data_IF_181007377079
#
_entry.id   IF_181007377079
#
_cell.length_a   1.000
_cell.length_b   1.000
_cell.length_c   1.000
_cell.angle_alpha   90.00
_cell.angle_beta   90.00
_cell.angle_gamma   90.00
#
_symmetry.space_group_name_H-M   'P 1'
#
loop_
_entity.id
_entity.type
_entity.pdbx_description
1 polymer ?
#
# COMPACT_ATOMS: atom_id res chain seq x y z
N UNK A 1 -29.51 90.56 -11.40
CA UNK A 1 -29.98 88.96 -12.02
C UNK A 1 -29.09 88.14 -11.93
N UNK A 2 -29.04 86.87 -10.67
CA UNK A 2 -27.43 86.53 -10.41
C UNK A 2 -28.37 85.09 -11.07
N UNK A 3 -27.78 84.34 -11.73
CA UNK A 3 -27.75 83.23 -12.32
C UNK A 3 -26.90 81.88 -11.47
N UNK A 4 -27.67 81.14 -10.61
CA UNK A 4 -27.29 79.90 -9.75
C UNK A 4 -26.77 78.69 -10.80
N UNK A 5 -25.60 78.32 -11.22
CA UNK A 5 -25.29 77.65 -11.60
C UNK A 5 -25.24 76.25 -10.75
N UNK A 6 -26.04 75.41 -10.37
CA UNK A 6 -25.43 74.14 -10.24
C UNK A 6 -24.85 73.22 -10.32
N UNK A 7 -23.98 72.67 -10.22
CA UNK A 7 -22.97 71.45 -10.07
C UNK A 7 -23.62 70.69 -9.58
N UNK A 8 -24.29 69.45 -10.46
CA UNK A 8 -24.43 67.79 -9.93
C UNK A 8 -23.41 66.98 -10.16
N UNK A 9 -22.83 66.89 -9.03
CA UNK A 9 -21.45 66.32 -9.01
C UNK A 9 -22.06 64.13 -8.85
N UNK A 10 -22.14 63.60 -9.61
CA UNK A 10 -22.11 61.88 -10.12
C UNK A 10 -21.01 61.54 -9.12
N UNK A 11 -21.32 61.00 -7.77
CA UNK A 11 -20.66 59.89 -7.01
C UNK A 11 -21.03 58.49 -7.79
N UNK A 12 -19.68 57.84 -8.85
CA UNK A 12 -19.57 56.35 -8.97
C UNK A 12 -19.31 55.68 -7.48
N UNK A 13 -20.06 55.15 -7.42
CA UNK A 13 -19.68 53.66 -6.63
C UNK A 13 -19.35 53.02 -6.94
N UNK A 14 -18.06 52.94 -7.25
CA UNK A 14 -17.38 51.59 -7.81
C UNK A 14 -17.72 50.94 -6.23
N UNK A 15 -18.54 49.87 -6.61
CA UNK A 15 -18.61 48.35 -5.62
C UNK A 15 -17.81 47.18 -6.07
N UNK A 16 -16.40 47.36 -5.31
CA UNK A 16 -15.41 46.23 -5.12
C UNK A 16 -16.48 44.90 -4.64
N UNK A 17 -16.87 44.36 -5.34
CA UNK A 17 -17.45 42.62 -5.36
C UNK A 17 -16.33 41.98 -4.78
N UNK A 18 -15.99 42.67 -3.62
CA UNK A 18 -15.24 41.01 -3.25
C UNK A 18 -15.75 39.79 -3.31
N UNK A 19 -15.50 39.05 -4.33
CA UNK A 19 -15.27 36.86 -4.65
C UNK A 19 -15.12 36.90 -3.24
N UNK A 20 -15.50 36.71 -2.29
CA UNK A 20 -15.40 35.81 -1.14
C UNK A 20 -14.91 34.39 -1.62
N UNK A 21 -13.85 33.76 -2.04
CA UNK A 21 -13.25 32.80 -2.21
C UNK A 21 -14.05 31.62 -1.26
N UNK A 22 -14.88 31.06 -1.61
CA UNK A 22 -15.78 30.09 -1.32
C UNK A 22 -14.60 28.64 -1.15
N UNK A 23 -14.30 28.63 0.11
CA UNK A 23 -13.33 27.40 0.20
C UNK A 23 -14.00 26.38 -0.10
N UNK A 24 -13.56 25.75 -1.28
CA UNK A 24 -14.01 24.75 -1.85
C UNK A 24 -13.35 23.41 -0.97
N UNK A 25 -14.44 23.10 -0.20
CA UNK A 25 -14.27 21.77 0.99
C UNK A 25 -13.85 20.67 -0.49
N UNK A 26 -12.10 20.52 0.04
CA UNK A 26 -10.78 19.57 -0.49
C UNK A 26 -11.75 18.17 -0.53
N UNK A 27 -11.61 17.59 -1.57
CA UNK A 27 -12.40 15.82 -1.67
C UNK A 27 -11.10 15.07 -1.02
N UNK A 28 -11.48 14.53 0.22
CA UNK A 28 -10.36 14.32 0.87
C UNK A 28 -10.75 12.41 0.92
N UNK A 29 -9.35 11.79 0.59
CA UNK A 29 -9.14 10.41 0.24
C UNK A 29 -8.18 9.69 1.54
N UNK A 30 -8.90 8.67 2.41
CA UNK A 30 -8.23 8.30 3.57
C UNK A 30 -7.66 7.40 2.28
N UNK A 31 -6.37 6.46 3.36
CA UNK A 31 -6.40 4.82 2.80
C UNK A 31 -5.77 4.23 3.87
N UNK A 32 -5.78 3.12 4.16
CA UNK A 32 -6.07 1.78 5.71
C UNK A 32 -4.47 2.28 5.96
N UNK A 33 -3.30 1.85 5.25
CA UNK A 33 -2.26 1.93 5.16
C UNK A 33 -1.36 1.73 4.07
N UNK A 34 -0.01 2.16 4.19
CA UNK A 34 1.08 2.66 3.20
C UNK A 34 1.07 2.05 1.82
N UNK A 35 0.98 0.84 1.32
CA UNK A 35 0.56 0.17 0.21
C UNK A 35 -0.58 0.88 -0.73
N UNK A 36 -1.66 1.11 -0.14
CA UNK A 36 -2.72 1.56 -0.46
C UNK A 36 -2.81 3.09 -0.36
N UNK A 37 -1.81 3.89 0.41
CA UNK A 37 -1.33 5.06 -0.12
C UNK A 37 -0.54 6.01 -0.92
N UNK A 38 0.51 5.21 -1.23
CA UNK A 38 1.10 5.22 -2.60
C UNK A 38 0.39 5.10 -3.67
N UNK A 39 -0.24 4.03 -3.69
CA UNK A 39 -1.53 3.73 -5.04
C UNK A 39 -2.37 5.13 -5.34
N UNK A 40 -2.93 5.56 -4.13
CA UNK A 40 -3.94 6.74 -4.23
C UNK A 40 -3.18 8.13 -4.94
N UNK A 41 -1.63 8.32 -3.69
CA UNK A 41 -0.83 9.05 -4.37
C UNK A 41 0.04 9.14 -5.51
N UNK A 42 0.25 8.25 -6.20
CA UNK A 42 0.25 8.18 -7.69
C UNK A 42 -0.47 8.65 -8.73
N UNK A 43 -2.53 8.07 -8.26
CA UNK A 43 -3.38 8.03 -8.81
C UNK A 43 -3.99 9.63 -8.74
N UNK A 44 -3.86 10.47 -7.86
CA UNK A 44 -3.91 11.48 -7.52
C UNK A 44 -3.00 12.72 -7.52
N UNK A 45 -1.67 12.79 -7.95
CA UNK A 45 -0.65 13.48 -8.25
C UNK A 45 -0.52 14.46 -9.18
N UNK A 46 -0.78 15.78 -8.18
CA UNK A 46 -1.00 17.17 -8.98
C UNK A 46 -2.78 17.52 -9.56
N UNK A 47 -3.28 16.77 -8.98
CA UNK A 47 -5.17 16.97 -8.46
C UNK A 47 -5.09 17.77 -7.70
N UNK A 48 -5.52 19.04 -8.09
CA UNK A 48 -6.25 20.19 -6.71
C UNK A 48 -7.04 20.04 -6.36
N UNK A 49 -7.30 20.02 -5.12
CA UNK A 49 -8.64 20.32 -3.98
C UNK A 49 -8.92 18.93 -3.92
N UNK A 50 -7.47 18.16 -3.99
CA UNK A 50 -7.85 16.37 -3.26
C UNK A 50 -7.21 16.47 -2.10
N UNK A 51 -7.38 15.84 -1.05
CA UNK A 51 -6.58 15.79 -0.19
C UNK A 51 -6.42 14.45 0.44
N UNK A 52 -5.14 13.74 0.50
CA UNK A 52 -4.98 12.14 0.84
C UNK A 52 -3.82 12.19 1.85
N UNK A 53 -4.86 11.39 2.98
CA UNK A 53 -4.57 11.24 4.42
C UNK A 53 -4.23 9.73 4.02
N UNK A 54 -3.17 8.72 4.78
CA UNK A 54 -2.89 7.67 5.23
C UNK A 54 -2.99 7.70 6.64
N UNK A 55 -4.03 6.76 6.98
CA UNK A 55 -4.58 6.66 8.30
C UNK A 55 -3.50 6.24 9.53
N UNK A 56 -2.78 5.12 9.05
CA UNK A 56 -1.89 4.20 9.86
C UNK A 56 -0.62 4.72 9.73
N UNK A 57 0.39 4.73 11.00
CA UNK A 57 1.60 5.74 11.16
C UNK A 57 2.89 5.32 10.34
N UNK A 58 3.45 5.32 10.28
CA UNK A 58 5.19 5.20 9.35
C UNK A 58 5.25 4.20 9.47
N UNK A 59 5.51 3.67 11.47
CA UNK A 59 5.90 1.80 11.66
C UNK A 59 4.99 1.08 11.54
N UNK A 60 3.57 1.38 11.57
CA UNK A 60 2.71 0.33 11.49
C UNK A 60 2.91 -0.78 10.37
N UNK A 61 3.14 -2.06 10.94
CA UNK A 61 3.13 -3.13 9.96
C UNK A 61 1.77 -3.79 9.23
N UNK A 62 1.44 -4.80 8.75
CA UNK A 62 -0.04 -5.38 8.50
C UNK A 62 -0.88 -5.14 9.24
N UNK A 63 -2.09 -4.77 8.84
CA UNK A 63 -3.52 -4.50 9.77
C UNK A 63 -4.40 -5.86 10.58
N UNK A 64 -3.40 -7.13 10.34
CA UNK A 64 -4.04 -7.99 10.52
C UNK A 64 -5.05 -8.11 12.48
N UNK A 65 -3.99 -7.32 13.28
CA UNK A 65 -4.64 -6.96 14.63
C UNK A 65 -4.71 -5.79 15.03
N UNK A 66 -4.77 -4.59 13.83
CA UNK A 66 -4.49 -3.40 14.07
C UNK A 66 -5.82 -3.09 14.75
N UNK A 67 -5.64 -2.08 15.52
CA UNK A 67 -6.88 -1.32 16.83
C UNK A 67 -6.92 -0.28 16.32
N UNK A 68 -8.56 0.60 16.17
CA UNK A 68 -8.83 1.70 15.31
C UNK A 68 -9.08 2.60 16.49
N UNK A 69 -7.47 3.66 16.41
CA UNK A 69 -7.14 4.82 17.92
C UNK A 69 -8.67 5.85 17.43
N UNK A 70 -8.55 6.62 18.38
CA UNK A 70 -9.70 7.62 18.40
C UNK A 70 -8.99 8.93 17.38
N UNK A 71 -8.19 8.72 17.08
CA UNK A 71 -7.61 9.44 15.71
C UNK A 71 -7.75 9.32 14.63
N UNK A 72 -7.76 7.67 14.15
CA UNK A 72 -8.19 6.88 13.08
C UNK A 72 -9.73 7.41 12.95
N UNK A 73 -10.11 7.54 13.90
CA UNK A 73 -12.01 7.42 13.86
C UNK A 73 -12.16 8.93 13.82
N UNK A 74 -11.23 9.87 13.99
CA UNK A 74 -11.88 11.60 13.58
C UNK A 74 -11.09 11.41 11.87
N UNK A 75 -10.47 10.68 11.63
CA UNK A 75 -9.95 10.95 10.19
C UNK A 75 -11.04 10.01 9.45
N UNK A 76 -11.63 9.12 9.64
CA UNK A 76 -12.64 8.42 8.91
C UNK A 76 -13.69 9.43 8.66
N UNK A 77 -14.30 10.18 10.12
CA UNK A 77 -15.27 11.02 9.97
C UNK A 77 -15.02 12.24 9.25
N UNK A 78 -13.69 12.25 8.51
CA UNK A 78 -13.98 13.60 7.98
C UNK A 78 -13.64 13.00 5.83
N UNK A 79 -13.41 11.94 5.94
CA UNK A 79 -13.47 11.36 4.57
C UNK A 79 -14.41 11.02 3.73
N UNK A 80 -14.37 11.71 2.94
CA UNK A 80 -15.29 11.08 1.64
C UNK A 80 -14.72 9.83 0.87
N UNK A 81 -13.92 9.31 0.50
CA UNK A 81 -13.33 7.99 0.59
C UNK A 81 -12.74 7.00 0.98
N UNK A 82 -12.80 6.27 1.86
CA UNK A 82 -12.13 5.24 2.45
C UNK A 82 -10.89 4.15 1.24
N UNK A 83 -9.81 3.92 0.96
CA UNK A 83 -9.27 2.56 0.14
C UNK A 83 -8.59 2.01 1.04
N UNK A 84 -8.83 0.78 1.02
CA UNK A 84 -8.66 -0.75 1.12
C UNK A 84 -8.00 -1.07 0.78
N UNK A 85 -7.33 -2.30 1.39
CA UNK A 85 -6.78 -3.57 1.11
C UNK A 85 -8.01 -4.33 0.16
N UNK A 86 -8.23 -4.97 1.44
CA UNK A 86 -9.53 -5.77 1.28
C UNK A 86 -9.51 -6.65 1.72
N UNK A 87 -9.50 -8.33 1.38
CA UNK A 87 -9.28 -9.83 1.37
C UNK A 87 -9.14 -10.01 2.87
N UNK A 88 -9.56 -9.28 3.83
CA UNK A 88 -9.27 -9.62 4.84
C UNK A 88 -8.65 -8.81 5.80
N UNK A 89 -8.02 -8.16 5.22
CA UNK A 89 -6.54 -7.44 5.80
C UNK A 89 -7.20 -6.65 6.70
N UNK A 90 -7.63 -5.18 6.69
CA UNK A 90 -8.72 -4.50 7.49
C UNK A 90 -9.86 -5.45 8.48
N UNK A 91 -9.68 -5.89 9.43
CA UNK A 91 -10.97 -6.29 9.95
C UNK A 91 -11.35 -5.66 10.97
N UNK A 92 -11.15 -4.72 10.91
CA UNK A 92 -11.65 -2.93 11.68
C UNK A 92 -12.96 -2.75 10.60
N UNK A 93 -13.71 -3.08 9.15
CA UNK A 93 -13.82 -2.33 8.55
C UNK A 93 -15.07 -1.82 8.56
N UNK A 94 -15.59 -2.82 9.22
CA UNK A 94 -17.34 -2.82 9.90
C UNK A 94 -17.34 -1.17 10.59
N UNK A 95 -16.52 -1.62 11.65
CA UNK A 95 -16.82 -0.39 12.65
C UNK A 95 -16.49 1.20 11.86
N UNK A 96 -14.95 0.84 10.78
CA UNK A 96 -14.45 2.33 9.92
C UNK A 96 -15.97 2.60 9.09
N UNK A 97 -16.79 1.49 8.48
CA UNK A 97 -18.17 1.95 7.99
C UNK A 97 -19.21 2.61 9.06
N UNK A 98 -19.35 2.01 9.57
CA UNK A 98 -20.53 2.49 10.78
C UNK A 98 -20.27 4.21 11.40
N UNK A 99 -18.91 4.83 11.75
CA UNK A 99 -18.22 5.78 11.71
C UNK A 99 -18.57 6.58 11.21
N UNK A 100 -18.41 6.25 9.61
CA UNK A 100 -19.07 7.71 8.57
C UNK A 100 -20.05 6.49 7.27
N UNK A 101 -21.14 6.78 7.12
CA UNK A 101 -22.20 5.50 6.60
C UNK A 101 -21.87 6.22 5.38
N UNK A 102 -22.16 7.83 5.21
CA UNK A 102 -21.16 8.52 3.83
C UNK A 102 -20.36 8.18 3.03
N UNK A 103 -19.29 7.62 3.87
CA UNK A 103 -18.18 7.58 3.21
C UNK A 103 -18.09 6.40 2.27
N UNK A 104 -17.40 6.53 1.14
CA UNK A 104 -17.49 5.49 0.14
C UNK A 104 -16.38 4.68 0.08
N UNK A 105 -16.65 3.21 0.11
CA UNK A 105 -14.94 2.39 0.75
C UNK A 105 -14.62 1.42 -0.93
N UNK A 106 -13.50 1.76 -0.98
CA UNK A 106 -12.99 1.21 -2.13
C UNK A 106 -12.07 0.10 -1.64
N UNK A 107 -12.80 -1.37 -2.50
CA UNK A 107 -11.70 -2.28 -1.79
C UNK A 107 -10.41 -3.09 -3.17
N UNK A 108 -9.52 -2.46 -2.75
CA UNK A 108 -8.00 -2.56 -3.63
C UNK A 108 -8.34 -3.96 -4.45
N UNK A 109 -8.26 -5.13 -3.41
CA UNK A 109 -8.50 -6.43 -3.89
C UNK A 109 -9.47 -7.09 -4.74
N UNK A 110 -10.37 -6.49 -4.98
CA UNK A 110 -12.23 -6.73 -5.63
C UNK A 110 -11.88 -6.22 -6.99
N UNK A 111 -11.08 -7.13 -7.54
CA UNK A 111 -10.89 -7.08 -8.89
C UNK A 111 -10.36 -7.91 -10.00
N UNK A 112 -11.28 -8.26 -10.89
CA UNK A 112 -12.05 -8.99 -11.76
C UNK A 112 -10.07 -10.40 -11.92
N UNK A 113 -9.27 -9.28 -12.27
CA UNK A 113 -7.79 -10.12 -12.68
C UNK A 113 -7.67 -10.53 -11.40
N UNK A 114 -7.39 -10.29 -10.03
CA UNK A 114 -7.02 -11.03 -8.80
C UNK A 114 -7.74 -11.98 -8.30
N UNK A 115 -6.68 -13.02 -8.06
CA UNK A 115 -7.25 -14.94 -7.66
C UNK A 115 -6.20 -14.52 -6.75
N UNK A 116 -7.32 -14.69 -4.85
CA UNK A 116 -7.15 -14.42 -4.10
C UNK A 116 -6.64 -16.27 -3.56
N UNK A 117 -5.02 -15.96 -3.09
CA UNK A 117 -4.36 -17.04 -2.61
C UNK A 117 -5.28 -17.75 -1.03
N UNK A 118 -5.22 -18.76 -1.28
CA UNK A 118 -5.70 -19.19 0.46
C UNK A 118 -4.51 -19.37 1.56
N UNK A 119 -4.64 -18.66 2.81
CA UNK A 119 -4.60 -18.96 3.97
C UNK A 119 -5.34 -20.03 5.09
N UNK A 120 -4.69 -20.96 4.66
CA UNK A 120 -5.88 -21.68 5.78
C UNK A 120 -7.00 -22.03 5.16
N UNK A 121 -8.58 -21.78 5.61
CA UNK A 121 -9.48 -21.22 5.65
C UNK A 121 -9.94 -19.45 4.79
N UNK A 122 -9.15 -18.78 5.18
CA UNK A 122 -9.10 -17.05 5.02
C UNK A 122 -8.67 -16.73 3.72
N UNK A 123 -8.94 -15.75 3.23
CA UNK A 123 -7.91 -15.30 2.09
C UNK A 123 -6.38 -14.76 2.90
N UNK A 124 -5.59 -14.89 1.70
CA UNK A 124 -4.49 -14.16 2.25
C UNK A 124 -4.87 -12.49 1.48
N UNK A 125 -4.74 -11.54 2.26
CA UNK A 125 -4.42 -9.95 1.94
C UNK A 125 -3.48 -9.65 0.90
N UNK A 126 -1.95 -10.38 1.38
CA UNK A 126 -0.85 -9.83 0.70
C UNK A 126 -0.44 -9.58 -0.47
N UNK A 127 -1.77 -9.01 -1.47
CA UNK A 127 -2.19 -9.31 -2.70
C UNK A 127 -0.94 -8.03 -3.44
N UNK A 128 -0.59 -6.76 -2.85
CA UNK A 128 0.66 -6.21 -3.37
C UNK A 128 1.90 -6.56 -3.77
N UNK A 129 1.73 -7.40 -3.17
CA UNK A 129 3.30 -8.13 -3.09
C UNK A 129 3.62 -9.05 -4.85
N UNK A 130 2.41 -9.44 -5.46
CA UNK A 130 2.47 -9.63 -6.51
C UNK A 130 2.69 -8.19 -7.74
N UNK A 131 3.43 -7.68 -8.80
CA UNK A 131 3.50 -6.52 -9.15
C UNK A 131 2.17 -6.56 -10.19
N UNK A 132 1.90 -7.71 -10.88
CA UNK A 132 1.00 -8.18 -11.51
C UNK A 132 0.04 -7.18 -10.63
N UNK A 133 -0.34 -7.75 -9.50
CA UNK A 133 -1.97 -7.58 -9.29
C UNK A 133 -1.41 -6.17 -8.41
N UNK A 134 -0.75 -5.52 -7.94
CA UNK A 134 -0.70 -4.16 -7.88
C UNK A 134 -1.22 -3.12 -8.87
N UNK A 135 -0.79 -3.73 -9.98
CA UNK A 135 -1.63 -3.24 -11.31
C UNK A 135 -2.91 -3.37 -11.13
N UNK A 136 -3.29 -4.66 -10.92
CA UNK A 136 -4.84 -4.62 -11.10
C UNK A 136 -5.66 -3.76 -9.88
N UNK A 137 -4.80 -3.68 -8.77
CA UNK A 137 -5.17 -2.88 -7.35
C UNK A 137 -5.38 -1.24 -8.15
N UNK A 138 -4.23 -0.83 -8.90
CA UNK A 138 -4.56 0.45 -9.32
C UNK A 138 -5.75 0.76 -10.10
N UNK A 139 -5.50 -0.05 -11.15
CA UNK A 139 -7.03 -0.22 -12.12
C UNK A 139 -8.22 0.13 -10.92
N UNK A 140 -8.01 -0.85 -9.77
CA UNK A 140 -9.62 -1.18 -9.26
C UNK A 140 -9.69 0.34 -8.50
N UNK A 141 -8.87 1.45 -7.68
CA UNK A 141 -8.68 2.00 -6.83
C UNK A 141 -8.83 3.19 -7.99
N UNK A 142 -8.56 3.33 -9.28
CA UNK A 142 -8.83 4.04 -10.30
C UNK A 142 -10.33 4.32 -10.57
N UNK A 143 -11.17 2.89 -10.98
CA UNK A 143 -12.20 2.83 -11.03
C UNK A 143 -13.26 3.61 -10.13
N UNK A 144 -13.24 3.30 -9.10
CA UNK A 144 -13.51 4.01 -7.60
C UNK A 144 -13.54 5.16 -7.43
N UNK A 145 -12.56 5.88 -7.55
CA UNK A 145 -12.43 7.29 -7.38
C UNK A 145 -13.32 7.84 -8.78
N UNK A 146 -12.47 7.39 -9.68
CA UNK A 146 -13.40 8.07 -11.01
C UNK A 146 -15.18 8.53 -10.63
N UNK A 147 -15.85 7.18 -10.18
CA UNK A 147 -17.03 7.17 -9.41
C UNK A 147 -17.13 7.69 -8.48
N UNK A 148 -16.60 8.35 -7.06
CA UNK A 148 -16.65 8.66 -6.58
C UNK A 148 -16.45 10.56 -6.55
N UNK A 149 -15.55 10.95 -7.59
CA UNK A 149 -15.19 12.42 -7.92
C UNK A 149 -15.10 11.87 -9.32
N UNK A 150 -16.37 12.30 -10.21
CA UNK A 150 -16.15 12.31 -11.46
C UNK A 150 -15.26 13.83 -12.34
N UNK A 151 -15.25 14.90 -11.21
CA UNK A 151 -14.49 16.22 -11.74
C UNK A 151 -13.32 15.85 -11.63
N UNK A 152 -12.85 15.01 -11.49
CA UNK A 152 -11.25 14.88 -11.67
C UNK A 152 -10.73 13.58 -12.93
N UNK A 153 -11.89 12.80 -13.01
CA UNK A 153 -11.75 11.19 -13.55
C UNK A 153 -10.62 11.24 -14.46
N UNK A 154 -10.36 12.02 -15.48
CA UNK A 154 -10.00 12.41 -16.88
C UNK A 154 -7.77 12.12 -16.13
N UNK A 155 -7.81 13.09 -14.93
CA UNK A 155 -6.61 13.03 -14.37
C UNK A 155 -6.47 11.79 -13.67
N UNK A 156 -7.28 11.09 -13.11
CA UNK A 156 -6.99 9.71 -12.49
C UNK A 156 -6.59 8.63 -13.24
N UNK A 157 -7.64 8.53 -14.30
CA UNK A 157 -6.79 7.70 -15.67
C UNK A 157 -5.90 8.23 -16.33
N UNK A 158 -5.08 9.34 -16.27
CA UNK A 158 -4.21 9.79 -16.71
C UNK A 158 -2.80 9.38 -15.87
N UNK A 159 -2.91 9.63 -14.99
CA UNK A 159 -2.22 9.51 -13.83
C UNK A 159 -1.72 8.15 -13.46
N UNK A 160 -2.71 7.37 -12.94
CA UNK A 160 -3.18 5.73 -13.27
C UNK A 160 -2.22 5.00 -14.39
N UNK A 161 -2.46 5.41 -15.72
CA UNK A 161 -1.98 4.55 -17.02
C UNK A 161 -0.55 5.15 -16.96
N UNK A 162 0.07 6.36 -16.59
CA UNK A 162 1.35 7.12 -16.30
C UNK A 162 2.06 5.66 -15.31
N UNK A 163 0.93 5.55 -13.94
CA UNK A 163 1.70 4.57 -12.75
C UNK A 163 2.03 3.33 -13.51
N UNK A 164 0.92 2.36 -13.98
CA UNK A 164 0.67 1.22 -14.46
C UNK A 164 1.78 0.97 -15.03
N UNK A 165 2.01 1.68 -16.35
CA UNK A 165 3.32 1.68 -17.02
C UNK A 165 4.53 1.43 -16.16
N UNK A 166 4.98 2.17 -15.20
CA UNK A 166 5.98 2.27 -14.46
C UNK A 166 6.22 1.05 -13.78
N UNK A 167 5.12 0.18 -13.49
CA UNK A 167 4.71 -0.53 -13.08
C UNK A 167 5.11 -2.06 -13.79
N UNK A 168 4.44 -1.56 -15.03
CA UNK A 168 4.88 -3.04 -16.03
C UNK A 168 6.38 -2.97 -15.97
N UNK A 169 7.07 -2.09 -16.32
CA UNK A 169 8.53 -1.79 -16.79
C UNK A 169 9.25 -2.38 -15.14
N UNK A 170 8.73 -2.47 -14.26
CA UNK A 170 8.86 -3.06 -13.06
C UNK A 170 8.93 -4.82 -13.59
N UNK A 171 7.50 -4.80 -13.31
CA UNK A 171 7.73 -6.48 -13.74
C UNK A 171 8.25 -7.01 -14.40
N UNK A 172 8.58 -6.63 -15.48
CA UNK A 172 9.86 -6.96 -16.82
C UNK A 172 10.72 -7.42 -15.84
N UNK A 173 11.43 -6.05 -15.76
CA UNK A 173 12.82 -6.62 -14.80
C UNK A 173 12.71 -7.21 -14.04
N UNK A 174 12.16 -7.38 -13.28
CA UNK A 174 11.77 -8.43 -12.33
C UNK A 174 11.69 -10.09 -12.62
N UNK A 175 11.15 -10.15 -13.66
CA UNK A 175 10.91 -11.26 -14.30
C UNK A 175 12.04 -11.74 -15.01
N UNK A 176 12.98 -10.77 -15.74
CA UNK A 176 13.79 -10.75 -16.05
C UNK A 176 14.86 -11.53 -15.62
N UNK A 177 15.33 -10.93 -14.29
CA UNK A 177 16.38 -11.48 -13.04
C UNK A 177 15.87 -12.63 -12.31
N UNK A 178 14.44 -12.49 -12.15
CA UNK A 178 14.14 -13.95 -10.66
C UNK A 178 13.96 -14.82 -11.55
N UNK A 179 13.18 -14.71 -13.24
CA UNK A 179 12.81 -16.03 -13.37
C UNK A 179 13.61 -17.47 -13.80
N UNK A 180 15.18 -16.70 -13.74
CA UNK A 180 16.24 -17.25 -14.01
C UNK A 180 17.04 -17.72 -13.31
N UNK A 181 16.84 -17.85 -11.92
CA UNK A 181 17.45 -17.48 -10.34
C UNK A 181 17.32 -19.70 -10.41
N UNK A 182 18.58 -20.07 -10.52
CA UNK A 182 19.12 -21.45 -10.18
C UNK A 182 18.15 -22.04 -9.08
N UNK A 183 18.16 -21.07 -8.06
CA UNK A 183 17.71 -22.09 -6.54
C UNK A 183 16.05 -20.50 -5.94
N UNK A 184 15.08 -21.72 -5.78
CA UNK A 184 13.85 -21.21 -5.85
C UNK A 184 12.99 -21.08 -4.68
N UNK A 185 14.11 -22.03 -3.73
CA UNK A 185 13.58 -22.92 -2.11
C UNK A 185 13.95 -20.96 -0.73
N UNK A 186 12.72 -20.32 -1.00
CA UNK A 186 12.80 -19.54 0.37
C UNK A 186 12.32 -20.06 1.62
N UNK A 187 12.72 -19.45 2.53
CA UNK A 187 12.67 -19.76 4.22
C UNK A 187 11.84 -18.19 4.48
N UNK A 188 10.61 -17.59 4.66
CA UNK A 188 10.20 -15.90 5.07
C UNK A 188 9.88 -16.05 6.15
N UNK A 189 9.53 -14.61 6.76
CA UNK A 189 9.20 -14.19 7.76
C UNK A 189 8.08 -14.63 8.49
N UNK A 190 7.14 -13.79 7.86
CA UNK A 190 5.52 -14.23 7.94
C UNK A 190 4.73 -14.48 6.55
N UNK A 191 3.65 -14.56 6.59
CA UNK A 191 2.76 -14.84 5.57
C UNK A 191 2.66 -14.29 4.11
N UNK A 192 3.90 -13.24 4.33
CA UNK A 192 3.37 -11.64 3.73
C UNK A 192 3.60 -12.43 1.70
N UNK A 193 4.64 -13.12 1.57
CA UNK A 193 5.07 -13.79 0.48
C UNK A 193 4.57 -14.24 -0.33
N UNK A 194 3.53 -15.46 -0.34
CA UNK A 194 2.62 -15.66 -0.97
C UNK A 194 2.60 -15.47 -2.68
N UNK A 195 1.84 -14.33 -2.72
CA UNK A 195 1.55 -13.99 -4.12
C UNK A 195 3.03 -13.27 -4.84
N UNK A 196 4.22 -12.62 -4.20
CA UNK A 196 5.48 -12.41 -4.81
C UNK A 196 6.22 -14.18 -4.85
N UNK A 197 5.76 -14.91 -4.31
CA UNK A 197 6.55 -16.44 -4.84
C UNK A 197 5.71 -16.64 -6.33
N UNK A 198 4.20 -17.19 -6.08
CA UNK A 198 3.47 -17.41 -7.06
C UNK A 198 4.50 -16.74 -8.34
N UNK A 199 3.82 -15.16 -8.67
CA UNK A 199 4.57 -14.56 -9.77
C UNK A 199 5.64 -14.83 -10.01
N UNK A 200 6.89 -14.94 -8.97
CA UNK A 200 7.96 -15.44 -9.49
C UNK A 200 8.65 -16.92 -9.52
N UNK A 201 7.60 -18.09 -9.26
CA UNK A 201 8.27 -19.33 -9.32
C UNK A 201 9.06 -19.78 -7.85
N UNK A 202 8.89 -18.60 -6.70
CA UNK A 202 9.81 -19.13 -5.49
C UNK A 202 8.93 -20.35 -4.74
N UNK A 203 9.53 -21.34 -4.27
CA UNK A 203 8.98 -21.82 -3.21
C UNK A 203 9.22 -21.48 -1.36
N UNK A 204 8.11 -21.31 -1.18
CA UNK A 204 7.99 -21.28 0.24
C UNK A 204 7.94 -22.23 1.16
N UNK A 205 9.09 -23.03 1.54
CA UNK A 205 8.92 -24.03 1.84
C UNK A 205 9.31 -24.13 3.62
N UNK A 206 9.03 -22.84 4.57
CA UNK A 206 8.78 -22.48 5.81
C UNK A 206 8.45 -21.05 5.75
N UNK A 207 7.75 -20.80 6.93
CA UNK A 207 7.04 -19.51 7.31
C UNK A 207 7.81 -19.36 8.77
N UNK A 208 8.94 -18.54 9.22
CA UNK A 208 9.52 -18.76 10.58
C UNK A 208 8.10 -18.25 11.95
N UNK A 209 7.58 -17.17 11.71
CA UNK A 209 6.68 -16.58 12.60
C UNK A 209 5.31 -16.28 11.32
N UNK A 210 3.94 -16.89 11.70
CA UNK A 210 2.88 -17.29 11.05
C UNK A 210 2.03 -15.36 11.38
N UNK A 211 2.05 -15.04 12.48
CA UNK A 211 1.44 -14.25 12.82
C UNK A 211 2.60 -12.82 13.19
N UNK A 212 2.77 -11.84 12.97
CA UNK A 212 3.94 -10.86 13.16
C UNK A 212 3.65 -10.90 15.18
N UNK A 213 5.01 -11.42 15.36
CA UNK A 213 4.90 -10.76 16.81
C UNK A 213 4.60 -12.13 18.01
N UNK A 214 4.27 -13.52 16.99
CA UNK A 214 4.18 -14.45 17.68
C UNK A 214 5.47 -15.30 17.53
N UNK A 215 6.34 -15.56 18.66
CA UNK A 215 7.28 -16.57 18.37
C UNK A 215 7.28 -17.75 18.34
N UNK A 216 8.21 -18.41 17.84
CA UNK A 216 7.47 -19.61 17.47
C UNK A 216 7.70 -20.90 18.62
N UNK A 217 6.90 -21.45 18.38
CA UNK A 217 7.27 -22.49 19.26
C UNK A 217 8.59 -23.54 19.68
N UNK A 218 9.41 -24.09 20.53
CA UNK A 218 10.23 -24.65 20.33
C UNK A 218 10.43 -25.58 18.68
N UNK A 219 9.12 -26.47 18.76
CA UNK A 219 8.78 -27.53 18.06
C UNK A 219 8.83 -27.32 16.16
N UNK A 220 8.02 -25.80 16.08
CA UNK A 220 8.50 -25.47 14.60
C UNK A 220 9.62 -24.85 14.52
N UNK A 221 10.52 -24.12 15.19
CA UNK A 221 11.78 -23.62 15.52
C UNK A 221 12.87 -25.05 15.01
N UNK A 222 12.69 -25.95 15.79
CA UNK A 222 13.24 -27.28 15.15
C UNK A 222 12.70 -28.05 13.74
N UNK A 223 11.60 -28.02 13.38
CA UNK A 223 11.03 -28.02 12.22
C UNK A 223 11.42 -27.20 10.98
N UNK A 224 11.61 -26.42 11.62
CA UNK A 224 12.59 -24.89 10.61
C UNK A 224 13.61 -25.60 10.40
N UNK A 225 14.37 -25.36 10.91
CA UNK A 225 15.77 -25.85 11.29
C UNK A 225 16.11 -26.76 10.59
N UNK A 226 15.39 -27.92 10.75
CA UNK A 226 15.96 -29.40 9.79
C UNK A 226 15.16 -28.90 7.85
N UNK A 227 14.76 -28.55 8.11
CA UNK A 227 14.08 -27.77 6.43
C UNK A 227 15.58 -27.08 5.77
N UNK A 228 15.70 -26.08 6.83
CA UNK A 228 16.80 -25.27 6.23
C UNK A 228 17.72 -26.32 6.32
N UNK A 229 18.05 -27.31 7.11
CA UNK A 229 19.55 -27.93 6.65
C UNK A 229 19.18 -28.98 5.47
N UNK A 230 18.69 -29.03 4.69
CA UNK A 230 18.05 -29.73 3.45
C UNK A 230 18.35 -28.87 2.34
N UNK A 231 18.34 -27.43 2.47
CA UNK A 231 17.94 -26.60 1.32
C UNK A 231 19.51 -26.61 0.25
N UNK A 232 19.54 -26.22 -0.98
CA UNK A 232 20.62 -26.14 -1.33
C UNK A 232 20.96 -24.62 -0.74
N UNK A 233 20.33 -23.74 -1.48
CA UNK A 233 20.29 -22.61 -0.94
C UNK A 233 20.47 -22.24 0.67
N UNK A 234 21.03 -22.72 1.56
CA UNK A 234 20.36 -21.95 3.17
C UNK A 234 20.12 -20.40 3.27
N UNK A 235 19.05 -19.65 3.07
CA UNK A 235 18.67 -18.67 2.88
C UNK A 235 17.39 -18.42 4.00
N UNK A 236 17.35 -17.42 4.48
CA UNK A 236 16.45 -17.28 5.54
C UNK A 236 15.95 -15.50 5.27
N UNK A 237 14.65 -15.01 4.99
CA UNK A 237 14.18 -13.66 4.96
C UNK A 237 13.34 -13.04 6.06
N UNK A 238 13.85 -12.05 6.47
CA UNK A 238 13.60 -11.18 7.87
C UNK A 238 12.98 -10.31 6.92
N UNK A 239 11.96 -9.21 7.95
CA UNK A 239 11.26 -8.68 6.97
C UNK A 239 11.99 -7.30 8.17
N UNK A 240 12.05 -5.84 7.69
CA UNK A 240 12.60 -4.67 8.72
C UNK A 240 11.55 -4.11 10.09
N UNK A 241 10.29 -4.43 10.34
CA UNK A 241 9.64 -4.13 11.07
C UNK A 241 9.38 -5.18 12.46
N UNK A 242 10.33 -6.39 11.75
CA UNK A 242 10.07 -7.27 13.63
C UNK A 242 11.28 -7.61 13.45
N UNK A 243 11.46 -8.25 14.86
CA UNK A 243 12.96 -9.07 15.16
C UNK A 243 13.31 -9.81 14.60
N UNK A 244 14.49 -9.87 14.11
CA UNK A 244 15.04 -10.93 13.67
C UNK A 244 15.42 -12.42 14.64
N UNK A 245 15.04 -12.32 16.06
CA UNK A 245 16.17 -13.29 16.99
C UNK A 245 15.48 -14.88 16.51
N UNK A 246 14.83 -15.29 15.91
CA UNK A 246 13.89 -16.49 15.71
C UNK A 246 14.68 -16.72 14.25
N UNK A 247 15.23 -16.12 13.50
CA UNK A 247 15.90 -15.89 12.62
C UNK A 247 17.28 -16.70 12.40
N UNK A 248 17.72 -15.74 13.64
CA UNK A 248 19.23 -15.71 13.84
C UNK A 248 19.42 -16.88 14.62
N UNK A 249 18.51 -17.79 15.35
CA UNK A 249 18.51 -18.66 15.84
C UNK A 249 18.55 -19.72 15.06
N UNK A 250 17.91 -20.06 14.47
CA UNK A 250 18.03 -20.96 12.93
C UNK A 250 18.92 -20.43 12.05
N UNK A 251 19.56 -19.59 12.06
CA UNK A 251 21.04 -19.42 10.95
C UNK A 251 22.51 -19.90 11.85
N UNK A 252 22.01 -19.45 12.86
CA UNK A 252 23.05 -20.46 13.99
C UNK A 252 23.56 -22.00 14.03
N UNK A 253 22.07 -22.97 13.78
CA UNK A 253 22.29 -24.28 13.68
C UNK A 253 22.31 -24.30 12.45
N UNK A 254 22.07 -23.95 11.49
CA UNK A 254 22.07 -24.36 10.14
C UNK A 254 23.10 -23.47 9.42
N UNK A 255 24.12 -22.69 9.71
CA UNK A 255 24.88 -21.56 8.35
C UNK A 255 23.90 -21.24 7.72
N UNK A 256 22.80 -20.78 7.40
CA UNK A 256 21.91 -19.82 6.16
C UNK A 256 22.36 -18.25 6.88
N UNK A 257 22.16 -17.92 5.87
CA UNK A 257 22.65 -16.51 5.78
C UNK A 257 21.13 -15.91 5.83
N UNK A 258 21.51 -14.59 6.33
CA UNK A 258 19.90 -14.09 6.70
C UNK A 258 19.67 -12.89 5.71
N UNK A 259 18.63 -12.48 4.91
CA UNK A 259 18.52 -11.44 4.30
C UNK A 259 17.48 -10.78 4.89
N UNK A 260 16.94 -9.59 4.04
CA UNK A 260 15.74 -9.12 4.41
C UNK A 260 15.03 -8.49 3.04
N UNK A 261 13.64 -8.78 3.39
CA UNK A 261 12.42 -8.49 2.02
C UNK A 261 11.58 -7.95 2.88
N UNK A 262 11.56 -6.29 2.27
CA UNK A 262 10.36 -5.51 2.48
C UNK A 262 8.99 -5.84 2.11
N UNK A 263 7.94 -5.87 2.98
CA UNK A 263 6.51 -6.27 2.35
C UNK A 263 6.14 -4.97 2.09
N UNK A 264 6.89 -3.61 1.80
CA UNK A 264 6.35 -2.51 1.66
C UNK A 264 4.99 -1.88 2.75
N UNK A 265 4.65 -2.26 3.93
CA UNK A 265 4.29 -1.81 4.63
C UNK A 265 4.37 -0.49 5.57
N UNK A 266 5.51 -0.31 5.64
CA UNK A 266 6.39 0.75 6.10
C UNK A 266 6.55 1.84 5.40
N UNK A 267 6.58 3.09 5.99
CA UNK A 267 7.23 4.92 5.41
C UNK A 267 6.33 6.08 5.74
N UNK A 268 7.18 6.55 5.45
CA UNK A 268 6.50 8.43 5.59
C UNK A 268 5.42 7.78 4.61
N UNK A 269 4.24 8.94 4.93
CA UNK A 269 2.76 9.16 4.26
C UNK A 269 3.27 10.77 3.77
N UNK A 270 4.21 11.05 2.66
CA UNK A 270 4.48 12.42 2.23
C UNK A 270 4.24 12.03 0.53
N UNK A 271 4.96 13.38 -0.18
CA UNK A 271 5.09 13.30 -1.23
C UNK A 271 5.77 12.45 -2.22
N UNK A 272 7.27 11.73 -1.33
CA UNK A 272 8.34 11.39 -1.17
C UNK A 272 8.19 9.87 -1.52
N UNK A 273 7.02 9.85 -1.01
CA UNK A 273 6.35 8.27 -1.29
C UNK A 273 5.84 7.67 -2.63
N UNK A 274 5.92 8.39 -3.37
CA UNK A 274 5.38 8.48 -4.95
C UNK A 274 6.03 7.22 -5.80
N UNK A 275 7.61 7.22 -5.79
CA UNK A 275 8.04 6.07 -5.71
C UNK A 275 8.89 4.53 -5.31
N UNK A 276 8.04 4.54 -3.69
CA UNK A 276 8.45 4.16 -2.85
C UNK A 276 8.32 2.59 -3.33
N UNK A 277 7.16 1.73 -3.43
CA UNK A 277 7.02 1.24 -3.77
C UNK A 277 7.68 0.30 -5.12
N UNK A 278 8.37 0.87 -6.27
CA UNK A 278 9.04 0.97 -7.29
C UNK A 278 10.45 0.50 -6.45
N UNK A 279 10.63 1.39 -5.43
CA UNK A 279 12.34 1.39 -5.39
C UNK A 279 12.58 0.41 -3.98
N UNK A 280 11.50 0.10 -3.19
CA UNK A 280 11.04 -1.40 -2.58
C UNK A 280 11.84 -2.36 -3.22
N UNK A 281 10.52 -2.70 -4.62
CA UNK A 281 10.32 -3.90 -5.31
C UNK A 281 11.67 -3.79 -5.90
N UNK A 282 12.46 -3.15 -6.19
CA UNK A 282 14.03 -3.42 -6.78
C UNK A 282 15.09 -3.38 -6.21
N UNK A 283 14.90 -3.00 -4.78
CA UNK A 283 15.82 -3.67 -3.66
C UNK A 283 15.46 -5.18 -3.17
N UNK A 284 13.98 -5.52 -3.03
CA UNK A 284 13.96 -7.02 -3.08
C UNK A 284 14.55 -8.11 -4.39
N UNK A 285 14.05 -7.31 -5.03
CA UNK A 285 14.61 -8.12 -6.47
C UNK A 285 16.00 -8.51 -6.11
N UNK A 286 17.19 -7.36 -6.01
CA UNK A 286 18.44 -7.20 -5.67
C UNK A 286 18.51 -8.22 -4.59
N UNK A 287 18.17 -8.17 -3.98
CA UNK A 287 18.64 -9.31 -2.63
C UNK A 287 17.95 -10.58 -2.65
N UNK A 288 16.52 -10.84 -3.40
CA UNK A 288 16.37 -12.06 -3.89
C UNK A 288 17.94 -12.96 -4.56
N UNK A 289 17.99 -11.79 -5.83
CA UNK A 289 18.76 -11.95 -7.29
C UNK A 289 20.35 -12.82 -6.41
N UNK A 290 20.96 -11.80 -5.02
CA UNK A 290 22.20 -12.19 -4.42
C UNK A 290 21.62 -13.58 -3.65
N UNK A 291 20.42 -13.36 -2.91
CA UNK A 291 20.61 -15.16 -2.00
C UNK A 291 20.32 -16.55 -3.11
N UNK A 292 19.93 -15.99 -3.98
CA UNK A 292 19.33 -17.61 -4.70
C UNK A 292 19.90 -17.79 -6.25
N UNK A 293 21.25 -16.88 -6.06
CA UNK A 293 21.91 -17.49 -7.13
C UNK A 293 23.08 -18.89 -7.36
#
# INVERSE_FOLDING_TARGET
MSILLAVLVCVFAVGCGGQTAQDKKEFTIVTSFYPMYIDVLNITKGVEGVKVVNMTKPQTGCLHDYQLTTEDMKTLESADVFVVNGAGMESFLEKAAKQNPKMKTIEASNYKDINLLKDGEADNPHVWLSVTYAIAQVKAITAGLCEADPGHKDAYRKNALDYCMKLEQLKEEMHGELDKLPHKDIVTFHEAFPYLAKEFKLNIVSVIEREPGTEPTPQELEDTITKVKGLAAKVLFTEPQYSPAAAETIARETGAKIYQLDPVVTGEANESAIDAYIDTMKKNMAVLKEALQ
#
